data_IF_237065934957
#
_entry.id   IF_237065934957
#
_cell.length_a   1.000
_cell.length_b   1.000
_cell.length_c   1.000
_cell.angle_alpha   90.00
_cell.angle_beta   90.00
_cell.angle_gamma   90.00
#
_symmetry.space_group_name_H-M   'P 1'
#
loop_
_entity.id
_entity.type
_entity.pdbx_description
1 polymer ?
#
# COMPACT_ATOMS: atom_id res chain seq x y z
N UNK A 1 27.28 -11.45 40.91
CA UNK A 1 27.17 -11.58 39.56
C UNK A 1 25.37 -10.77 39.06
N UNK A 2 25.76 -9.81 38.46
CA UNK A 2 24.34 -9.26 37.86
C UNK A 2 24.15 -10.01 36.69
N UNK A 3 23.04 -9.86 36.49
CA UNK A 3 22.76 -10.41 34.95
C UNK A 3 22.68 -9.87 33.96
N UNK A 4 23.12 -10.15 33.20
CA UNK A 4 23.56 -9.20 31.87
C UNK A 4 22.22 -9.20 31.20
N UNK A 5 22.10 -7.88 30.36
CA UNK A 5 21.12 -7.57 30.38
C UNK A 5 20.96 -8.12 28.47
N UNK A 6 19.86 -8.51 28.25
CA UNK A 6 19.42 -9.27 26.90
C UNK A 6 19.19 -7.98 26.02
N UNK A 7 19.93 -7.90 25.05
CA UNK A 7 20.28 -6.90 24.25
C UNK A 7 18.18 -7.55 23.03
N UNK A 8 17.59 -6.87 23.26
CA UNK A 8 16.67 -6.59 22.61
C UNK A 8 16.49 -6.54 21.00
N UNK A 9 16.67 -7.83 20.09
CA UNK A 9 16.68 -8.25 19.43
C UNK A 9 15.65 -6.96 18.39
N UNK A 10 16.40 -6.32 17.07
CA UNK A 10 15.12 -5.31 16.78
C UNK A 10 13.67 -6.24 15.88
N UNK A 11 12.52 -5.04 16.42
CA UNK A 11 11.88 -5.95 15.88
C UNK A 11 11.87 -6.09 14.48
N UNK A 12 11.33 -6.91 13.58
CA UNK A 12 11.35 -6.59 12.38
C UNK A 12 10.17 -6.24 12.10
N UNK A 13 10.73 -5.57 10.53
CA UNK A 13 9.84 -4.07 10.28
C UNK A 13 8.79 -4.91 10.11
N UNK A 14 7.91 -4.42 10.29
CA UNK A 14 6.72 -4.93 10.53
C UNK A 14 6.09 -4.29 8.42
N UNK A 15 5.18 -4.91 7.26
CA UNK A 15 5.03 -4.45 6.77
C UNK A 15 3.78 -3.06 6.73
N UNK A 16 3.50 -2.91 7.91
CA UNK A 16 2.56 -1.96 8.70
C UNK A 16 2.97 -0.45 9.43
N UNK A 17 4.14 -0.25 9.03
CA UNK A 17 4.94 1.30 9.52
C UNK A 17 3.78 2.05 8.55
N UNK A 18 2.83 2.59 9.48
CA UNK A 18 2.31 3.71 9.12
C UNK A 18 2.78 4.93 8.64
N UNK A 19 3.81 5.41 8.92
CA UNK A 19 5.14 6.41 8.80
C UNK A 19 5.91 5.76 7.84
N UNK A 20 6.45 4.89 7.31
CA UNK A 20 7.46 5.19 6.32
C UNK A 20 8.02 5.78 5.33
N UNK A 21 6.45 6.10 4.55
CA UNK A 21 7.02 7.38 3.36
C UNK A 21 7.15 8.62 4.04
N UNK A 22 6.36 8.95 4.93
CA UNK A 22 6.03 10.13 5.51
C UNK A 22 7.60 10.51 6.39
N UNK A 23 8.58 9.43 7.17
CA UNK A 23 9.82 9.39 7.72
C UNK A 23 10.92 10.16 5.95
N UNK A 24 10.25 9.01 5.06
CA UNK A 24 11.39 9.37 3.79
C UNK A 24 11.14 10.89 3.55
N UNK A 25 10.16 11.20 3.51
CA UNK A 25 9.34 12.52 2.85
C UNK A 25 10.38 13.69 4.01
N UNK A 26 9.88 13.41 5.27
CA UNK A 26 10.86 14.40 6.34
C UNK A 26 12.42 14.39 6.49
N UNK A 27 12.82 13.17 6.38
CA UNK A 27 14.69 12.82 6.22
C UNK A 27 15.34 12.87 5.48
N UNK A 28 14.89 12.47 3.98
CA UNK A 28 15.19 12.65 2.82
C UNK A 28 14.50 13.11 1.65
N UNK A 29 13.93 14.20 1.51
CA UNK A 29 12.91 15.12 0.79
C UNK A 29 13.05 15.08 -0.60
N UNK A 30 14.52 15.20 -0.79
CA UNK A 30 14.90 15.53 -2.09
C UNK A 30 14.76 13.26 -3.32
N UNK A 31 15.29 12.62 -1.90
CA UNK A 31 15.12 11.39 -2.40
C UNK A 31 13.44 10.85 -2.76
N UNK A 32 12.43 11.19 -2.02
CA UNK A 32 11.29 11.31 -2.28
C UNK A 32 10.60 11.54 -3.11
N UNK A 33 11.20 12.83 -3.50
CA UNK A 33 11.04 13.80 -4.42
C UNK A 33 11.17 13.25 -6.16
N UNK A 34 12.29 12.62 -6.09
CA UNK A 34 13.17 12.40 -6.81
C UNK A 34 11.88 10.86 -7.66
N UNK A 35 11.47 10.28 -6.47
CA UNK A 35 11.38 8.75 -6.43
C UNK A 35 9.37 9.34 -6.99
N UNK A 36 9.15 9.61 -6.21
CA UNK A 36 7.56 10.53 -6.87
C UNK A 36 7.76 10.84 -8.15
N UNK A 37 8.75 11.56 -8.62
CA UNK A 37 8.57 12.04 -9.90
C UNK A 37 8.88 11.03 -10.78
N UNK A 38 9.99 10.27 -10.76
CA UNK A 38 9.75 8.76 -11.41
C UNK A 38 8.53 8.22 -11.70
N UNK A 39 7.66 7.89 -10.57
CA UNK A 39 6.07 7.21 -10.45
C UNK A 39 5.50 8.05 -11.53
N UNK A 40 5.15 9.59 -11.07
CA UNK A 40 4.02 10.34 -11.81
C UNK A 40 4.42 10.18 -13.22
N UNK A 41 5.82 10.31 -13.73
CA UNK A 41 5.90 10.14 -15.34
C UNK A 41 5.54 8.56 -15.82
N UNK A 42 5.85 7.52 -15.35
CA UNK A 42 5.27 6.34 -15.44
C UNK A 42 3.68 6.39 -15.59
N UNK A 43 2.95 6.90 -14.37
CA UNK A 43 1.91 7.06 -14.49
C UNK A 43 0.74 8.15 -16.08
N UNK A 44 1.47 9.01 -15.79
CA UNK A 44 1.30 9.85 -16.68
C UNK A 44 1.52 9.35 -18.69
N UNK A 45 1.94 8.47 -18.85
CA UNK A 45 2.26 7.66 -19.81
C UNK A 45 1.38 6.56 -20.19
N UNK A 46 0.76 6.04 -19.53
CA UNK A 46 0.35 4.94 -19.04
C UNK A 46 -1.31 5.16 -19.94
N UNK A 47 -1.57 4.22 -20.77
CA UNK A 47 -3.15 4.35 -21.68
C UNK A 47 -4.36 3.88 -20.85
N UNK A 48 -4.42 3.52 -19.25
CA UNK A 48 -4.87 2.65 -18.48
C UNK A 48 -5.51 4.31 -17.87
N UNK A 49 -7.41 4.22 -18.23
CA UNK A 49 -7.98 5.20 -17.39
C UNK A 49 -7.82 4.91 -15.90
N UNK A 50 -7.94 5.62 -14.89
CA UNK A 50 -8.01 5.85 -13.44
C UNK A 50 -8.38 5.11 -12.96
N UNK A 51 -9.58 4.04 -13.23
CA UNK A 51 -10.14 3.19 -12.09
C UNK A 51 -9.39 2.08 -12.01
N UNK A 52 -8.98 1.87 -13.66
CA UNK A 52 -8.43 0.44 -14.55
C UNK A 52 -7.01 0.29 -13.58
N UNK A 53 -6.14 1.93 -13.56
CA UNK A 53 -4.99 2.15 -12.88
C UNK A 53 -4.93 1.98 -11.33
N UNK A 54 -5.99 2.04 -10.95
CA UNK A 54 -5.73 2.41 -9.26
C UNK A 54 -6.40 0.77 -8.52
N UNK A 55 -6.99 0.31 -9.41
CA UNK A 55 -7.17 -1.13 -9.18
C UNK A 55 -5.88 -2.34 -9.76
N UNK A 56 -5.03 -1.78 -10.94
CA UNK A 56 -3.80 -2.60 -11.06
C UNK A 56 -2.93 -1.88 -9.73
N UNK A 57 -2.67 -0.82 -9.47
CA UNK A 57 -2.09 -0.56 -8.43
C UNK A 57 -2.32 -1.24 -6.82
N UNK A 58 -3.82 -1.61 -6.26
CA UNK A 58 -4.48 -2.15 -5.42
C UNK A 58 -3.43 -3.49 -5.73
N UNK A 59 -3.74 -4.00 -6.47
CA UNK A 59 -3.37 -5.64 -6.55
C UNK A 59 -1.47 -5.68 -6.84
N UNK A 60 -1.13 -4.68 -7.86
CA UNK A 60 0.29 -5.04 -7.50
C UNK A 60 1.09 -4.76 -6.33
N UNK A 61 0.15 -3.89 -5.45
CA UNK A 61 1.00 -3.62 -3.85
C UNK A 61 0.54 -4.51 -3.26
N UNK A 62 -0.37 -5.17 -2.73
CA UNK A 62 -0.73 -5.73 -2.26
C UNK A 62 -0.20 -7.10 -2.66
N UNK A 63 0.45 -7.73 -3.30
CA UNK A 63 1.12 -8.57 -3.71
C UNK A 63 2.62 -8.20 -3.46
N UNK A 64 3.26 -6.99 -3.42
CA UNK A 64 4.35 -6.88 -2.22
C UNK A 64 4.27 -6.87 -1.02
N UNK A 65 3.14 -7.24 -1.03
CA UNK A 65 2.87 -6.89 1.00
C UNK A 65 3.30 -5.70 1.28
N UNK A 66 2.51 -4.43 0.96
CA UNK A 66 2.60 -2.79 1.19
C UNK A 66 1.39 -2.26 1.61
N UNK A 67 0.73 -2.45 3.00
CA UNK A 67 -0.10 -1.75 3.13
C UNK A 67 -0.52 -0.42 2.67
N UNK A 68 0.56 0.48 3.54
CA UNK A 68 0.97 1.80 3.54
C UNK A 68 0.13 2.26 1.76
N UNK A 69 0.91 1.95 0.87
CA UNK A 69 0.73 2.03 -0.43
C UNK A 69 -0.83 1.93 -0.57
N UNK A 70 -1.33 0.33 -0.19
CA UNK A 70 -2.93 0.12 -0.50
C UNK A 70 -4.21 0.76 -0.16
N UNK A 71 -3.90 1.32 1.28
CA UNK A 71 -4.54 2.61 1.99
C UNK A 71 -4.42 3.33 1.04
N UNK A 72 -3.27 4.34 0.40
CA UNK A 72 -3.79 5.31 -0.16
C UNK A 72 -4.54 5.09 -1.55
N UNK A 73 -4.32 4.30 -2.28
CA UNK A 73 -4.85 3.77 -3.88
C UNK A 73 -6.41 3.34 -3.59
N UNK A 74 -6.73 2.51 -2.33
CA UNK A 74 -7.99 2.63 -2.06
C UNK A 74 -8.86 4.10 -2.39
N UNK A 75 -9.10 5.27 -1.59
CA UNK A 75 -10.04 6.08 -2.05
C UNK A 75 -9.83 6.95 -3.26
N UNK A 76 -8.65 6.80 -3.58
CA UNK A 76 -8.41 7.04 -5.24
C UNK A 76 -9.45 6.48 -6.42
N UNK A 77 -9.37 4.85 -5.88
CA UNK A 77 -10.18 3.60 -6.52
C UNK A 77 -11.43 3.95 -6.69
N UNK A 78 -11.69 4.84 -5.50
CA UNK A 78 -13.55 5.20 -5.03
C UNK A 78 -13.62 6.00 -5.96
N UNK A 79 -13.00 7.07 -6.17
CA UNK A 79 -13.18 8.61 -6.70
C UNK A 79 -13.20 8.25 -7.47
N UNK A 80 -12.49 7.18 -8.51
CA UNK A 80 -12.61 6.66 -10.00
C UNK A 80 -13.72 6.27 -10.42
N UNK A 81 -14.45 6.02 -9.75
CA UNK A 81 -15.98 4.91 -9.56
C UNK A 81 -15.94 3.40 -9.28
N UNK A 82 -14.25 3.21 -8.84
CA UNK A 82 -14.46 1.41 -8.68
C UNK A 82 -15.58 1.10 -7.46
N UNK A 83 -16.02 -0.22 -7.20
CA UNK A 83 -16.96 -0.53 -6.46
C UNK A 83 -16.43 -1.05 -5.22
N UNK A 84 -16.89 -1.38 -4.28
CA UNK A 84 -16.22 -2.39 -3.17
C UNK A 84 -15.88 -3.34 -3.23
N UNK A 85 -16.38 -3.86 -4.58
CA UNK A 85 -16.03 -5.62 -4.60
C UNK A 85 -15.06 -5.71 -5.66
N UNK A 86 -14.93 -4.63 -6.89
CA UNK A 86 -14.26 -4.39 -7.18
C UNK A 86 -12.48 -4.34 -7.11
N UNK A 87 -12.30 -3.78 -6.01
CA UNK A 87 -11.52 -3.49 -4.89
C UNK A 87 -11.21 -4.20 -4.38
N UNK A 88 -11.99 -5.07 -3.64
CA UNK A 88 -11.62 -6.07 -2.54
C UNK A 88 -10.99 -7.66 -3.60
N UNK A 89 -11.66 -7.52 -4.92
CA UNK A 89 -11.34 -8.42 -6.45
C UNK A 89 -9.92 -8.61 -6.65
N UNK A 90 -9.54 -7.21 -6.77
CA UNK A 90 -8.80 -6.77 -7.32
C UNK A 90 -7.03 -7.39 -6.41
N UNK A 91 -7.55 -6.93 -5.27
CA UNK A 91 -6.84 -7.79 -4.00
C UNK A 91 -6.63 -9.03 -3.99
N UNK A 92 -7.66 -9.54 -4.11
CA UNK A 92 -7.92 -11.04 -4.00
C UNK A 92 -6.90 -11.75 -5.48
N UNK A 93 -7.03 -11.39 -6.30
CA UNK A 93 -6.32 -11.95 -7.83
C UNK A 93 -4.55 -11.62 -7.47
N UNK A 94 -4.05 -10.87 -6.50
CA UNK A 94 -2.94 -11.07 -6.09
C UNK A 94 -2.79 -11.94 -4.98
N UNK A 95 -3.57 -12.54 -4.19
CA UNK A 95 -3.71 -13.90 -3.50
C UNK A 95 -3.37 -14.77 -4.45
N UNK A 96 -4.14 -14.93 -5.01
CA UNK A 96 -4.36 -16.04 -6.03
C UNK A 96 -2.95 -16.01 -7.19
N UNK A 97 -2.26 -14.69 -7.30
CA UNK A 97 -0.75 -14.74 -8.43
C UNK A 97 0.16 -14.49 -7.26
N UNK A 98 0.61 -14.18 -6.34
CA UNK A 98 1.38 -14.33 -5.10
C UNK A 98 1.38 -14.26 -4.27
N UNK A 99 0.41 -15.45 -3.59
CA UNK A 99 0.15 -16.21 -2.21
C UNK A 99 -0.98 -14.97 -1.27
N UNK A 100 -1.54 -15.53 -0.30
CA UNK A 100 -2.22 -15.42 0.36
C UNK A 100 -2.10 -14.10 1.27
N UNK A 101 -0.57 -14.15 1.90
CA UNK A 101 0.01 -13.38 3.02
C UNK A 101 -0.12 -11.56 2.74
N UNK A 102 0.10 -11.20 1.51
CA UNK A 102 -0.03 -9.73 1.03
C UNK A 102 -1.40 -9.62 1.28
N UNK A 103 -2.40 -10.50 0.77
CA UNK A 103 -3.98 -10.25 0.69
C UNK A 103 -4.39 -9.95 2.53
N UNK A 104 -4.08 -11.01 3.02
CA UNK A 104 -4.35 -11.00 4.67
C UNK A 104 -3.87 -10.04 5.26
N UNK A 105 -2.81 -9.46 4.68
CA UNK A 105 -1.90 -8.41 5.06
C UNK A 105 -2.32 -6.88 5.26
N UNK A 106 -3.13 -6.90 3.72
CA UNK A 106 -3.52 -5.62 3.39
C UNK A 106 -5.15 -5.71 3.77
N UNK A 107 -5.68 -6.56 3.60
CA UNK A 107 -6.64 -6.56 3.95
C UNK A 107 -7.68 -5.84 5.12
N UNK A 108 -7.03 -5.61 6.40
CA UNK A 108 -7.53 -4.51 7.48
C UNK A 108 -7.69 -3.40 7.15
N UNK A 109 -6.57 -2.75 6.08
CA UNK A 109 -6.86 -1.43 5.92
C UNK A 109 -7.57 -1.10 4.44
N UNK A 110 -7.56 -1.96 3.85
CA UNK A 110 -8.62 -2.11 2.19
C UNK A 110 -10.19 -1.75 2.84
N UNK A 111 -10.51 -2.47 4.49
CA UNK A 111 -11.81 -2.15 4.56
C UNK A 111 -12.29 -1.44 5.20
N UNK A 112 -11.26 -0.56 6.36
CA UNK A 112 -11.21 0.41 6.59
C UNK A 112 -10.69 2.07 6.08
N UNK A 113 -10.07 1.79 4.66
CA UNK A 113 -10.44 2.95 3.93
C UNK A 113 -11.51 3.08 3.16
N UNK A 114 -12.54 1.98 2.60
CA UNK A 114 -13.53 2.16 1.93
C UNK A 114 -14.35 2.21 3.13
N UNK A 115 -14.77 2.54 4.20
CA UNK A 115 -16.12 2.48 5.59
C UNK A 115 -15.55 3.68 5.87
N UNK A 116 -14.20 5.03 5.49
CA UNK A 116 -14.35 5.73 5.53
C UNK A 116 -13.95 7.03 4.68
N UNK A 117 -15.02 6.77 3.18
CA UNK A 117 -15.06 7.26 2.16
C UNK A 117 -16.92 7.07 1.88
N UNK A 118 -16.77 5.99 2.79
CA UNK A 118 -18.83 6.49 2.56
C UNK A 118 -19.86 6.79 3.66
N UNK A 119 -18.62 8.02 4.16
CA UNK A 119 -19.18 8.96 5.08
C UNK A 119 -19.36 10.09 4.50
#
# INVERSE_FOLDING_TARGET
MSPKAVARTPRPVRCNDRDAWESLVKEYPRIAEAISGAVMKVLSISALDEKTRQLVYIAAQTAVCYPLAVKYHVPLALKAGASKDEIVGAAAIAAAAAGPKGFVACFPVIIKAIAAESR
#
